data_IF_867153733698
#
_entry.id   IF_867153733698
#
_cell.length_a   1.000
_cell.length_b   1.000
_cell.length_c   1.000
_cell.angle_alpha   90.00
_cell.angle_beta   90.00
_cell.angle_gamma   90.00
#
_symmetry.space_group_name_H-M   'P 1'
#
loop_
_entity.id
_entity.type
_entity.pdbx_description
1 polymer ?
#
# COMPACT_ATOMS: atom_id res chain seq x y z
N UNK A 1 -8.82 -17.99 30.78
CA UNK A 1 -8.41 -16.77 30.13
C UNK A 1 -9.05 -16.46 28.78
N UNK A 2 -10.13 -15.39 28.60
CA UNK A 2 -10.75 -15.53 27.56
C UNK A 2 -9.64 -14.92 26.55
N UNK A 3 -10.19 -15.15 24.81
CA UNK A 3 -9.32 -14.34 23.84
C UNK A 3 -9.83 -12.94 23.99
N UNK A 4 -8.60 -11.53 23.22
CA UNK A 4 -9.12 -10.70 23.14
C UNK A 4 -10.36 -10.42 22.05
N UNK A 5 -10.91 -9.23 21.95
CA UNK A 5 -11.98 -9.44 21.20
C UNK A 5 -11.43 -9.02 20.04
N UNK A 6 -11.90 -9.10 18.77
CA UNK A 6 -11.28 -8.84 17.57
C UNK A 6 -11.37 -7.29 17.26
N UNK A 7 -10.39 -7.08 16.72
CA UNK A 7 -9.90 -5.74 16.21
C UNK A 7 -10.79 -5.39 14.96
N UNK A 8 -12.14 -4.93 15.31
CA UNK A 8 -12.63 -4.45 13.91
C UNK A 8 -11.68 -2.52 13.89
N UNK A 9 -10.81 -3.42 12.92
CA UNK A 9 -10.17 -2.19 12.38
C UNK A 9 -11.22 -1.63 11.26
N UNK A 10 -12.00 -0.71 11.01
CA UNK A 10 -12.84 -0.01 10.19
C UNK A 10 -12.79 -0.06 8.74
N UNK A 11 -12.16 -0.93 8.28
CA UNK A 11 -12.26 -1.07 6.44
C UNK A 11 -12.57 -2.59 6.11
N UNK A 12 -13.59 -2.78 5.90
CA UNK A 12 -15.02 -3.99 6.45
C UNK A 12 -14.52 -5.02 5.27
N UNK A 13 -13.53 -6.09 5.96
CA UNK A 13 -13.12 -7.18 5.69
C UNK A 13 -13.17 -7.98 6.73
N UNK A 14 -14.14 -9.44 6.72
CA UNK A 14 -13.92 -10.02 7.22
C UNK A 14 -12.68 -11.10 7.79
N UNK A 15 -12.06 -11.24 8.82
CA UNK A 15 -10.38 -11.87 9.18
C UNK A 15 -10.81 -13.56 8.40
N UNK A 16 -10.06 -13.56 7.39
CA UNK A 16 -9.98 -14.61 6.59
C UNK A 16 -9.80 -15.94 7.75
N UNK A 17 -10.33 -16.70 8.34
CA UNK A 17 -10.16 -17.69 9.19
C UNK A 17 -9.65 -19.03 7.96
N UNK A 18 -9.10 -19.09 7.44
CA UNK A 18 -8.56 -20.20 6.50
C UNK A 18 -7.96 -21.33 7.15
N UNK A 19 -8.49 -22.24 6.85
CA UNK A 19 -7.86 -24.26 7.11
C UNK A 19 -6.38 -24.33 6.26
N UNK A 20 -5.60 -23.70 5.11
CA UNK A 20 -4.83 -23.81 4.41
C UNK A 20 -3.68 -22.81 4.73
N UNK A 21 -3.06 -22.87 4.55
CA UNK A 21 -1.56 -21.87 3.84
C UNK A 21 -0.97 -21.55 2.67
N UNK A 22 -1.46 -20.07 2.16
CA UNK A 22 -0.99 -19.80 1.12
C UNK A 22 0.30 -19.33 0.98
N UNK A 23 1.58 -19.76 0.25
CA UNK A 23 2.73 -19.43 0.12
C UNK A 23 2.96 -18.20 -0.45
N UNK A 24 2.13 -17.34 -1.32
CA UNK A 24 2.37 -16.10 -1.89
C UNK A 24 0.79 -15.29 -1.52
N UNK A 25 0.56 -15.38 -0.25
CA UNK A 25 -0.79 -15.42 0.38
C UNK A 25 -2.25 -15.25 -0.49
N UNK A 26 -3.23 -14.55 0.19
CA UNK A 26 -4.81 -14.77 -0.27
C UNK A 26 -4.99 -14.03 -1.53
N UNK A 27 -6.32 -14.70 -2.47
CA UNK A 27 -6.82 -13.79 -3.19
C UNK A 27 -7.59 -12.79 -2.94
N UNK A 28 -8.11 -11.43 -3.69
CA UNK A 28 -9.22 -10.69 -2.56
C UNK A 28 -10.17 -10.73 -3.65
N UNK A 29 -11.29 -10.31 -2.64
CA UNK A 29 -12.53 -10.16 -3.64
C UNK A 29 -12.20 -8.68 -4.53
N UNK A 30 -13.59 -8.56 -5.45
CA UNK A 30 -13.63 -6.96 -6.09
C UNK A 30 -13.23 -5.74 -4.59
N UNK A 31 -13.62 -5.73 -3.35
CA UNK A 31 -13.83 -4.87 -2.75
C UNK A 31 -12.09 -5.18 -2.08
N UNK A 32 -11.31 -5.76 -2.30
CA UNK A 32 -9.89 -5.81 -1.88
C UNK A 32 -9.67 -6.61 -0.39
N UNK A 33 -10.86 -7.53 -0.20
CA UNK A 33 -10.91 -8.42 0.95
C UNK A 33 -10.27 -9.71 0.59
N UNK A 34 -9.68 -10.31 1.49
CA UNK A 34 -8.73 -11.55 1.30
C UNK A 34 -9.80 -12.42 1.69
N UNK A 35 -10.10 -13.76 0.50
CA UNK A 35 -10.79 -15.10 0.61
C UNK A 35 -9.97 -15.91 0.89
N UNK A 36 -10.19 -17.17 1.10
CA UNK A 36 -9.80 -18.38 1.12
C UNK A 36 -9.43 -19.12 0.15
N UNK A 37 -9.13 -18.21 -0.83
CA UNK A 37 -8.26 -19.10 -2.27
C UNK A 37 -6.97 -18.41 -2.45
N UNK A 38 -5.92 -19.60 -2.60
CA UNK A 38 -4.87 -18.90 -2.81
C UNK A 38 -4.70 -18.21 -3.76
N UNK A 39 -3.82 -16.79 -3.64
CA UNK A 39 -3.32 -16.28 -4.95
C UNK A 39 -2.21 -17.24 -5.75
N UNK A 40 -2.45 -16.67 -6.97
CA UNK A 40 -1.95 -17.05 -7.86
C UNK A 40 -0.31 -16.20 -8.17
N UNK A 41 0.78 -17.15 -7.87
CA UNK A 41 2.29 -16.75 -7.69
C UNK A 41 2.15 -15.73 -9.20
N UNK A 42 2.59 -14.12 -8.44
CA UNK A 42 2.70 -13.22 -9.32
C UNK A 42 4.09 -13.20 -10.11
N UNK A 43 3.89 -12.91 -11.78
CA UNK A 43 5.16 -13.06 -12.33
C UNK A 43 6.16 -11.92 -11.86
N UNK A 44 7.39 -12.55 -11.91
CA UNK A 44 8.58 -11.41 -11.47
C UNK A 44 8.63 -10.11 -12.53
N UNK A 45 8.22 -8.93 -12.12
CA UNK A 45 8.47 -8.19 -12.73
C UNK A 45 9.82 -7.72 -12.75
N UNK A 46 10.34 -7.96 -13.53
CA UNK A 46 12.00 -7.38 -14.56
C UNK A 46 11.86 -5.83 -14.66
N UNK A 47 11.12 -5.22 -13.79
CA UNK A 47 11.35 -3.30 -13.85
C UNK A 47 12.14 -2.80 -13.50
N UNK A 48 13.08 -1.54 -13.93
CA UNK A 48 13.93 -0.62 -13.75
C UNK A 48 13.37 0.12 -13.16
N UNK A 49 11.87 0.40 -12.70
CA UNK A 49 11.66 1.71 -12.77
C UNK A 49 11.62 1.79 -11.20
N UNK A 50 12.22 3.12 -10.88
CA UNK A 50 12.30 3.44 -9.08
C UNK A 50 10.97 4.26 -9.00
N UNK A 51 10.32 3.32 -8.13
CA UNK A 51 8.65 4.16 -7.78
C UNK A 51 8.77 4.60 -6.47
N UNK A 52 8.85 6.12 -5.83
CA UNK A 52 8.61 6.52 -4.70
C UNK A 52 7.67 6.09 -3.98
N UNK A 53 6.43 5.78 -4.64
CA UNK A 53 5.47 5.34 -4.04
C UNK A 53 4.89 4.01 -4.32
N UNK A 54 5.85 3.31 -5.05
CA UNK A 54 5.86 1.40 -5.54
C UNK A 54 5.13 1.27 -6.35
N UNK A 55 4.85 0.23 -7.25
CA UNK A 55 4.42 -0.36 -7.55
C UNK A 55 2.73 -0.33 -7.95
N UNK A 56 1.94 -0.20 -8.86
CA UNK A 56 0.76 -0.04 -9.05
C UNK A 56 0.40 -2.11 -8.87
N UNK A 57 -0.62 -2.27 -8.54
CA UNK A 57 -0.90 -3.35 -8.10
C UNK A 57 -2.40 -4.28 -9.05
N UNK A 58 -2.22 -5.04 -10.01
CA UNK A 58 -3.85 -5.47 -10.61
C UNK A 58 -4.77 -5.87 -9.90
N UNK A 59 -5.58 -6.56 -10.74
CA UNK A 59 -6.74 -7.06 -9.96
C UNK A 59 -6.32 -8.06 -9.32
N UNK A 60 -5.20 -8.76 -9.44
CA UNK A 60 -4.49 -9.96 -8.76
C UNK A 60 -3.85 -9.73 -7.60
N UNK A 61 -3.34 -8.31 -7.26
CA UNK A 61 -2.86 -7.76 -6.27
C UNK A 61 -1.11 -8.19 -6.39
N UNK A 62 -0.84 -8.47 -7.92
CA UNK A 62 0.50 -8.29 -8.72
C UNK A 62 1.27 -7.05 -8.49
N UNK A 63 2.45 -6.76 -8.56
CA UNK A 63 3.29 -5.38 -9.08
C UNK A 63 2.79 -5.26 -10.68
N UNK A 64 2.79 -4.48 -10.99
CA UNK A 64 2.61 -3.91 -12.61
C UNK A 64 3.85 -3.45 -12.44
N UNK A 65 4.81 -2.76 -13.96
CA UNK A 65 6.11 -1.88 -14.05
C UNK A 65 4.73 -0.61 -14.54
N UNK A 66 4.24 -0.55 -13.34
CA UNK A 66 3.68 1.52 -13.55
C UNK A 66 3.77 1.87 -11.92
N UNK A 67 4.13 3.06 -11.99
CA UNK A 67 4.52 3.61 -10.48
C UNK A 67 2.81 4.39 -10.13
N UNK A 68 2.73 3.77 -8.73
CA UNK A 68 1.56 4.52 -8.27
C UNK A 68 1.74 6.18 -8.57
N UNK A 69 0.39 6.78 -8.77
CA UNK A 69 0.44 7.77 -8.28
C UNK A 69 0.75 8.30 -6.93
N UNK A 70 1.29 9.09 -7.06
CA UNK A 70 1.41 9.61 -5.16
C UNK A 70 0.37 10.11 -4.86
N UNK A 71 0.14 10.58 -3.76
CA UNK A 71 -0.65 11.61 -3.09
C UNK A 71 -0.33 12.20 -3.65
N UNK A 72 -1.56 13.27 -4.16
CA UNK A 72 -1.09 15.12 -4.64
C UNK A 72 -0.09 15.25 -3.79
N UNK A 73 0.55 16.55 -4.13
CA UNK A 73 1.90 17.43 -3.85
C UNK A 73 0.98 17.96 -2.24
N UNK A 74 1.18 18.06 -1.47
CA UNK A 74 0.55 19.26 -0.50
C UNK A 74 -0.01 20.56 -1.13
N UNK A 75 -0.91 21.04 -0.73
CA UNK A 75 -0.82 22.78 -1.25
C UNK A 75 0.52 23.48 -0.78
N UNK A 76 1.02 24.64 -1.85
CA UNK A 76 2.26 24.99 -1.92
C UNK A 76 1.73 25.50 -0.31
N UNK A 77 2.44 26.03 0.70
CA UNK A 77 2.21 26.50 1.95
C UNK A 77 2.44 27.83 1.33
N UNK A 78 1.10 28.31 1.13
CA UNK A 78 1.27 29.93 1.44
C UNK A 78 0.98 30.40 2.09
N UNK A 79 2.10 30.69 3.16
CA UNK A 79 2.09 30.69 4.43
C UNK A 79 3.43 32.23 4.17
N UNK A 80 2.86 33.22 4.29
CA UNK A 80 3.79 34.61 3.89
C UNK A 80 4.52 34.55 5.01
N UNK A 81 5.30 34.10 5.44
CA UNK A 81 6.34 33.97 6.62
C UNK A 81 7.50 34.10 5.62
N UNK A 82 7.93 34.89 5.48
CA UNK A 82 9.37 36.28 5.20
C UNK A 82 10.40 34.91 5.91
N UNK A 83 11.32 34.58 5.87
CA UNK A 83 12.53 33.85 5.95
C UNK A 83 13.31 34.87 6.36
N UNK A 84 13.69 34.85 7.41
CA UNK A 84 14.65 35.73 8.32
C UNK A 84 16.07 35.16 7.34
N UNK A 85 17.00 36.17 6.91
CA UNK A 85 18.06 35.55 6.03
C UNK A 85 19.12 34.90 6.54
N UNK A 86 18.92 33.59 7.71
CA UNK A 86 20.28 32.73 8.51
C UNK A 86 19.94 31.46 8.34
N UNK A 87 19.17 30.50 8.14
CA UNK A 87 19.31 29.33 7.61
C UNK A 87 18.69 28.80 6.42
N UNK A 88 19.39 28.71 5.25
CA UNK A 88 19.58 27.88 4.50
C UNK A 88 20.94 27.27 4.55
N UNK A 89 21.24 26.33 5.07
CA UNK A 89 22.08 25.21 4.63
C UNK A 89 21.19 24.00 4.71
N UNK A 90 21.03 23.80 3.13
CA UNK A 90 21.95 22.85 2.63
C UNK A 90 22.10 21.51 2.84
N UNK A 91 21.07 21.04 2.71
CA UNK A 91 20.83 19.56 1.90
C UNK A 91 20.48 19.96 0.42
N UNK A 92 20.74 19.71 -0.43
CA UNK A 92 20.38 19.97 -1.34
C UNK A 92 19.13 18.97 -2.20
#
# INVERSE_FOLDING_TARGET
PAPPPPRTDNRECPPARCRQYCEHGWKKDARGCDICECAEPCPEVMCMLHCEHGFEKDANGCDVCRCRSGPAPPPPRTDNRECPPVRCRQYC
#
